data_IF_671237367382
#
_entry.id   IF_671237367382
#
_cell.length_a   1.000
_cell.length_b   1.000
_cell.length_c   1.000
_cell.angle_alpha   90.00
_cell.angle_beta   90.00
_cell.angle_gamma   90.00
#
_symmetry.space_group_name_H-M   'P 1'
#
loop_
_entity.id
_entity.type
_entity.pdbx_description
1 polymer ?
#
# COMPACT_ATOMS: atom_id res chain seq x y z
N UNK A 1 -5.23 -24.19 -19.58
CA UNK A 1 -6.70 -24.68 -19.65
C UNK A 1 -6.42 -26.20 -20.28
N UNK A 2 -5.58 -26.57 -21.20
CA UNK A 2 -5.74 -27.83 -21.78
C UNK A 2 -5.27 -28.71 -21.34
N UNK A 3 -4.20 -28.51 -20.12
CA UNK A 3 -3.73 -29.35 -19.16
C UNK A 3 -4.73 -29.02 -18.09
N UNK A 4 -5.60 -28.89 -17.89
CA UNK A 4 -6.70 -29.03 -16.69
C UNK A 4 -8.29 -29.66 -17.49
N UNK A 5 -8.16 -30.14 -18.51
CA UNK A 5 -9.22 -30.42 -19.55
C UNK A 5 -8.81 -32.29 -19.55
N UNK A 6 -7.43 -31.75 -19.51
CA UNK A 6 -7.09 -33.35 -19.45
C UNK A 6 -7.35 -34.23 -18.41
N UNK A 7 -6.36 -33.39 -17.23
CA UNK A 7 -6.63 -33.81 -15.85
C UNK A 7 -8.40 -34.16 -15.57
N UNK A 8 -9.35 -33.64 -15.86
CA UNK A 8 -10.71 -33.50 -15.59
C UNK A 8 -11.22 -34.71 -16.58
N UNK A 9 -10.60 -35.14 -17.53
CA UNK A 9 -11.21 -36.88 -18.23
C UNK A 9 -10.41 -37.64 -18.22
N UNK A 10 -9.58 -37.42 -16.87
CA UNK A 10 -9.04 -38.74 -16.24
C UNK A 10 -9.93 -39.05 -14.81
N UNK A 11 -11.42 -38.47 -14.42
CA UNK A 11 -11.90 -38.70 -13.21
C UNK A 11 -12.84 -39.91 -14.23
N UNK A 12 -12.98 -40.64 -13.20
CA UNK A 12 -14.06 -41.77 -12.99
C UNK A 12 -15.63 -40.93 -12.98
N UNK A 13 -16.61 -41.49 -13.82
CA UNK A 13 -17.93 -41.03 -13.61
C UNK A 13 -18.68 -40.80 -12.34
N UNK A 14 -18.22 -41.82 -11.25
CA UNK A 14 -18.68 -41.44 -10.42
C UNK A 14 -19.08 -39.92 -9.28
N UNK A 15 -17.74 -39.39 -9.76
CA UNK A 15 -17.18 -38.55 -8.38
C UNK A 15 -17.25 -37.40 -9.04
N UNK A 16 -18.12 -37.81 -10.36
CA UNK A 16 -18.88 -36.00 -11.73
C UNK A 16 -19.41 -35.25 -10.77
N UNK A 17 -20.47 -35.79 -10.03
CA UNK A 17 -21.27 -34.61 -8.96
C UNK A 17 -20.76 -34.05 -7.84
N UNK A 18 -19.95 -34.36 -7.36
CA UNK A 18 -19.13 -34.27 -6.34
C UNK A 18 -17.97 -33.58 -6.59
N UNK A 19 -17.51 -33.48 -7.90
CA UNK A 19 -16.60 -32.21 -8.75
C UNK A 19 -17.33 -31.25 -8.93
N UNK A 20 -18.54 -31.54 -9.74
CA UNK A 20 -18.86 -30.46 -9.93
C UNK A 20 -19.48 -29.22 -9.03
N UNK A 21 -20.04 -29.94 -7.96
CA UNK A 21 -20.41 -29.22 -6.19
C UNK A 21 -19.49 -28.68 -6.13
N UNK A 22 -18.45 -29.34 -6.13
CA UNK A 22 -16.93 -28.36 -5.68
C UNK A 22 -16.57 -27.40 -6.08
N UNK A 23 -16.85 -27.94 -7.96
CA UNK A 23 -16.16 -26.73 -8.20
C UNK A 23 -17.40 -25.33 -8.55
N UNK A 24 -18.48 -25.89 -8.03
CA UNK A 24 -19.60 -24.33 -8.86
C UNK A 24 -19.31 -23.80 -7.13
N UNK A 25 -19.10 -24.68 -6.09
CA UNK A 25 -19.14 -24.12 -4.45
C UNK A 25 -17.62 -23.33 -4.93
N UNK A 26 -16.57 -23.59 -4.71
CA UNK A 26 -15.26 -23.02 -5.17
C UNK A 26 -15.65 -21.11 -6.25
N UNK A 27 -16.54 -22.05 -6.70
CA UNK A 27 -16.85 -20.84 -8.07
C UNK A 27 -17.79 -19.51 -7.34
N UNK A 28 -19.30 -20.45 -6.34
CA UNK A 28 -19.41 -19.38 -6.19
C UNK A 28 -18.61 -18.24 -4.81
N UNK A 29 -17.76 -19.09 -4.11
CA UNK A 29 -16.54 -18.23 -2.97
C UNK A 29 -15.92 -17.06 -3.60
N UNK A 30 -15.62 -17.98 -5.10
CA UNK A 30 -14.78 -16.93 -6.00
C UNK A 30 -15.32 -15.69 -6.47
N UNK A 31 -16.92 -15.68 -6.78
CA UNK A 31 -17.55 -14.43 -7.26
C UNK A 31 -17.61 -13.74 -6.14
N UNK A 32 -17.82 -14.12 -5.24
CA UNK A 32 -18.24 -13.63 -3.79
C UNK A 32 -16.81 -12.81 -3.15
N UNK A 33 -15.49 -13.16 -3.76
CA UNK A 33 -14.20 -12.81 -3.47
C UNK A 33 -14.16 -11.63 -4.09
N UNK A 34 -14.42 -10.43 -4.31
CA UNK A 34 -14.48 -9.47 -5.05
C UNK A 34 -13.07 -8.59 -5.04
N UNK A 35 -12.20 -9.07 -5.32
CA UNK A 35 -10.79 -8.57 -4.78
C UNK A 35 -10.37 -7.34 -5.23
N UNK A 36 -11.37 -6.46 -5.88
CA UNK A 36 -11.50 -4.84 -6.62
C UNK A 36 -11.46 -4.39 -5.09
N UNK A 37 -12.25 -4.73 -4.23
CA UNK A 37 -12.38 -3.76 -2.98
C UNK A 37 -11.57 -4.12 -1.86
N UNK A 38 -10.84 -3.20 -1.36
CA UNK A 38 -9.86 -3.64 0.06
C UNK A 38 -10.59 -4.30 0.73
N UNK A 39 -9.87 -5.55 0.93
CA UNK A 39 -10.10 -6.63 2.60
C UNK A 39 -9.31 -6.29 3.23
N UNK A 40 -9.82 -6.23 4.30
CA UNK A 40 -9.12 -5.40 5.82
C UNK A 40 -8.41 -6.67 6.26
N UNK A 41 -7.41 -6.56 7.03
CA UNK A 41 -6.45 -7.33 7.14
C UNK A 41 -7.37 -8.15 8.65
N UNK A 42 -7.51 -9.12 8.98
CA UNK A 42 -8.70 -8.89 10.24
C UNK A 42 -7.36 -9.33 11.41
N UNK A 43 -6.70 -9.12 11.65
CA UNK A 43 -5.46 -8.68 12.52
C UNK A 43 -5.43 -7.12 13.36
N UNK A 44 -6.00 -6.64 12.24
CA UNK A 44 -5.69 -5.24 12.22
C UNK A 44 -7.16 -4.72 12.04
N UNK A 45 -8.58 -5.10 11.58
CA UNK A 45 -9.64 -4.89 12.14
C UNK A 45 -10.23 -4.01 13.04
N UNK A 46 -9.55 -4.59 14.71
CA UNK A 46 -10.24 -3.49 15.76
C UNK A 46 -9.26 -2.28 16.02
N UNK A 47 -7.92 -2.53 15.65
CA UNK A 47 -7.50 -1.33 15.94
C UNK A 47 -6.91 -0.15 14.43
N UNK A 48 -7.49 -0.11 13.96
CA UNK A 48 -7.25 0.72 12.24
C UNK A 48 -7.74 1.94 13.12
N UNK A 49 -8.97 2.34 13.69
CA UNK A 49 -8.59 3.87 13.70
C UNK A 49 -7.92 4.68 14.74
N UNK A 50 -7.27 3.70 14.91
CA UNK A 50 -6.13 4.01 15.76
C UNK A 50 -4.59 4.56 15.05
N UNK A 51 -4.75 3.35 13.58
CA UNK A 51 -3.64 3.38 13.05
C UNK A 51 -3.95 4.56 12.22
N UNK A 52 -4.99 4.69 11.87
CA UNK A 52 -5.62 6.15 10.92
C UNK A 52 -5.05 6.87 11.78
N UNK A 53 -5.56 7.93 12.90
CA UNK A 53 -5.34 8.35 13.76
C UNK A 53 -3.80 9.22 13.90
N UNK A 54 -2.87 7.66 14.30
CA UNK A 54 -1.28 7.86 14.23
C UNK A 54 -0.59 8.51 13.21
N UNK A 55 -1.15 7.77 12.20
CA UNK A 55 -0.31 8.51 10.48
C UNK A 55 -1.17 9.68 10.51
N UNK A 56 -2.50 10.18 10.81
CA UNK A 56 -2.72 11.30 10.36
C UNK A 56 -1.84 12.55 11.37
N UNK A 57 -1.80 12.34 12.47
CA UNK A 57 -0.89 12.72 13.32
C UNK A 57 0.80 13.03 12.69
N UNK A 58 1.15 11.80 12.56
CA UNK A 58 2.81 11.87 11.44
C UNK A 58 2.53 12.65 10.47
N UNK A 59 1.72 12.57 9.49
CA UNK A 59 1.47 13.07 8.59
C UNK A 59 1.29 14.52 8.62
N UNK A 60 0.75 15.52 9.54
CA UNK A 60 0.73 16.91 10.31
C UNK A 60 1.40 17.29 11.09
N UNK A 61 2.06 16.35 12.01
CA UNK A 61 3.37 17.26 12.27
C UNK A 61 4.16 17.21 11.48
N UNK A 62 4.54 15.87 10.44
CA UNK A 62 6.04 16.18 9.41
C UNK A 62 6.25 17.13 8.39
N UNK A 63 4.19 17.45 7.91
CA UNK A 63 4.02 18.87 6.84
C UNK A 63 4.71 19.86 7.73
N UNK A 64 4.28 20.49 9.01
CA UNK A 64 4.51 21.49 9.73
C UNK A 64 6.25 21.70 10.06
N UNK A 65 6.67 20.34 10.45
CA UNK A 65 7.94 20.47 11.21
C UNK A 65 8.68 20.86 9.96
N UNK A 66 8.80 20.11 8.82
CA UNK A 66 9.29 20.45 7.43
C UNK A 66 9.32 21.77 6.63
N UNK A 67 7.67 22.13 6.62
CA UNK A 67 7.69 23.89 6.25
C UNK A 67 8.34 24.75 7.01
N UNK A 68 8.25 24.42 8.46
CA UNK A 68 8.95 25.64 9.11
C UNK A 68 10.11 25.55 8.82
N UNK A 69 10.95 24.37 9.08
CA UNK A 69 12.51 24.07 8.28
C UNK A 69 12.69 24.95 7.03
N UNK A 70 12.28 25.10 6.58
CA UNK A 70 12.06 25.86 4.75
C UNK A 70 12.01 27.13 5.20
N UNK A 71 10.70 27.33 5.86
CA UNK A 71 10.76 28.96 6.43
C UNK A 71 11.77 29.59 7.25
N UNK A 72 12.18 29.21 8.18
CA UNK A 72 13.40 29.46 8.66
C UNK A 72 14.77 29.90 7.85
N UNK A 73 15.08 28.76 7.36
CA UNK A 73 16.52 28.56 6.08
C UNK A 73 16.02 29.75 5.32
N UNK A 74 14.49 30.19 4.62
CA UNK A 74 14.38 31.42 3.79
C UNK A 74 14.26 32.60 4.57
N UNK A 75 13.94 32.96 5.53
CA UNK A 75 13.60 33.88 6.18
C UNK A 75 14.86 34.43 6.69
N UNK A 76 16.22 33.64 7.20
CA UNK A 76 17.78 33.82 7.46
C UNK A 76 18.47 34.04 6.20
N UNK A 77 17.59 34.15 5.10
CA UNK A 77 18.58 34.00 3.85
C UNK A 77 20.00 33.09 4.06
N UNK A 78 19.80 31.88 4.47
CA UNK A 78 20.77 31.36 5.05
C UNK A 78 21.17 29.81 3.54
N UNK A 79 19.86 29.91 3.11
CA UNK A 79 20.46 29.43 1.61
C UNK A 79 21.37 29.53 0.47
N UNK A 80 22.37 30.21 0.76
CA UNK A 80 23.22 30.59 0.28
C UNK A 80 24.45 29.45 0.77
N UNK A 81 24.66 29.11 1.96
CA UNK A 81 25.35 27.82 2.13
C UNK A 81 24.81 26.62 1.55
N UNK A 82 25.94 25.90 1.24
CA UNK A 82 25.35 24.26 0.46
C UNK A 82 24.61 23.87 1.69
N UNK A 83 24.82 23.80 2.49
CA UNK A 83 24.58 22.78 3.87
C UNK A 83 22.91 22.84 3.87
N UNK A 84 22.37 24.50 3.95
CA UNK A 84 21.39 24.81 3.86
C UNK A 84 20.16 24.87 2.91
N UNK A 85 21.11 24.38 1.52
CA UNK A 85 20.61 23.98 0.49
C UNK A 85 20.07 22.53 0.18
N UNK A 86 21.37 21.60 1.24
CA UNK A 86 20.91 20.11 1.22
C UNK A 86 19.95 19.76 2.11
N UNK A 87 19.52 21.02 3.40
CA UNK A 87 18.77 20.62 4.43
C UNK A 87 17.16 21.12 3.77
N UNK A 88 16.73 22.16 2.98
CA UNK A 88 15.74 22.24 2.14
C UNK A 88 15.67 20.74 1.04
N UNK A 89 16.23 20.55 0.45
CA UNK A 89 15.89 19.23 -0.17
C UNK A 89 15.62 17.86 0.53
N UNK A 90 16.42 17.76 1.71
CA UNK A 90 15.77 16.59 2.63
C UNK A 90 14.19 17.02 3.25
N UNK A 91 13.79 18.24 3.61
CA UNK A 91 12.65 18.45 3.86
C UNK A 91 11.75 18.47 2.67
N UNK A 92 11.80 19.05 1.80
CA UNK A 92 10.98 18.58 0.39
C UNK A 92 10.65 17.12 0.24
N UNK A 93 11.95 16.34 0.33
CA UNK A 93 11.40 15.13 0.37
C UNK A 93 10.94 14.34 1.26
N UNK A 94 11.22 15.29 2.59
CA UNK A 94 9.87 14.57 3.69
C UNK A 94 8.56 15.01 3.89
N UNK A 95 8.20 15.80 3.02
CA UNK A 95 6.93 16.52 3.01
C UNK A 95 6.61 15.75 1.39
N UNK A 96 7.13 14.98 0.41
CA UNK A 96 6.73 13.94 -0.35
C UNK A 96 6.33 12.35 0.53
N UNK A 97 7.09 12.32 1.31
CA UNK A 97 6.97 11.02 1.71
C UNK A 97 5.76 10.93 2.77
N UNK A 98 5.97 12.44 3.79
CA UNK A 98 4.34 12.44 4.32
C UNK A 98 2.82 12.61 3.60
N UNK A 99 2.79 12.85 2.07
CA UNK A 99 2.10 13.10 1.28
C UNK A 99 1.39 11.46 0.70
N UNK A 100 2.64 10.99 -0.14
CA UNK A 100 2.42 9.80 -0.76
C UNK A 100 3.00 8.79 -0.42
N UNK A 101 4.28 8.60 0.89
CA UNK A 101 4.75 7.04 1.18
C UNK A 101 3.71 6.53 2.28
N UNK A 102 3.65 7.77 3.67
CA UNK A 102 2.50 7.15 4.55
C UNK A 102 1.56 6.92 4.75
N UNK A 103 0.36 7.16 3.65
CA UNK A 103 -0.47 6.98 2.81
C UNK A 103 -0.51 5.79 2.61
N UNK A 104 -0.10 5.49 1.49
CA UNK A 104 0.11 4.37 1.10
C UNK A 104 0.84 3.18 1.74
N UNK A 105 1.47 3.15 2.39
CA UNK A 105 1.95 2.54 3.41
C UNK A 105 0.95 2.14 4.34
N UNK A 106 -0.15 3.14 5.42
CA UNK A 106 -1.38 2.79 5.69
C UNK A 106 -2.40 2.19 5.17
N UNK A 107 -2.47 2.20 3.97
CA UNK A 107 -2.94 1.11 3.18
C UNK A 107 -2.69 -0.12 3.00
N UNK A 108 -0.87 -0.36 2.69
CA UNK A 108 -0.73 -1.29 2.95
C UNK A 108 -0.74 -2.54 3.78
N UNK A 109 -0.53 -2.07 4.95
CA UNK A 109 -0.49 -1.85 6.44
C UNK A 109 -2.01 -2.54 6.39
N UNK A 110 -3.03 -1.88 6.46
CA UNK A 110 -4.08 -2.33 6.37
C UNK A 110 -4.86 -3.56 5.63
N UNK A 111 -4.76 -3.18 4.16
CA UNK A 111 -5.26 -3.92 3.20
C UNK A 111 -4.50 -5.25 2.95
N UNK A 112 -5.37 -6.53 2.44
CA UNK A 112 -4.06 -7.58 2.42
C UNK A 112 -4.15 -7.65 1.26
N UNK A 113 -5.08 -6.95 0.00
CA UNK A 113 -5.06 -7.35 -1.54
C UNK A 113 -4.22 -5.98 -1.74
N UNK A 114 -3.96 -5.69 -3.06
CA UNK A 114 -3.20 -4.59 -3.70
C UNK A 114 -4.20 -4.21 -4.21
N UNK A 115 -4.72 -2.81 -4.50
CA UNK A 115 -5.65 -1.93 -5.07
C UNK A 115 -5.31 -1.01 -5.87
N UNK A 116 -4.07 -0.18 -5.51
CA UNK A 116 -3.97 1.04 -5.82
C UNK A 116 -3.77 0.96 -7.24
N UNK A 117 -3.29 -0.49 -7.63
CA UNK A 117 -2.07 -0.50 -9.45
C UNK A 117 -1.24 -0.29 -9.42
N UNK A 118 -0.38 -1.22 -10.41
CA UNK A 118 0.78 -1.54 -10.66
C UNK A 118 1.98 0.14 -10.16
N UNK A 119 1.41 1.21 -10.93
CA UNK A 119 2.28 2.62 -10.76
C UNK A 119 2.55 2.31 -9.44
N UNK A 120 1.44 2.71 -8.35
CA UNK A 120 1.54 2.85 -6.88
C UNK A 120 2.29 1.89 -6.25
N UNK A 121 2.96 0.68 -7.01
CA UNK A 121 3.32 -0.39 -6.50
C UNK A 121 4.55 -0.16 -6.67
N UNK A 122 5.23 0.05 -7.89
CA UNK A 122 6.43 0.48 -8.78
C UNK A 122 7.01 1.64 -8.17
N UNK A 123 5.79 2.27 -7.36
CA UNK A 123 6.30 3.85 -6.57
C UNK A 123 7.23 3.49 -5.36
N UNK A 124 6.19 2.75 -4.26
CA UNK A 124 6.75 2.33 -3.29
C UNK A 124 8.03 1.40 -3.10
N UNK A 125 8.33 0.51 -3.78
CA UNK A 125 9.24 -0.05 -4.20
C UNK A 125 10.71 1.02 -4.12
N UNK A 126 10.74 1.72 -4.95
CA UNK A 126 11.08 2.81 -5.71
C UNK A 126 11.84 3.63 -3.97
N UNK A 127 10.76 4.32 -3.46
CA UNK A 127 10.25 5.29 -2.75
C UNK A 127 11.15 4.57 -1.48
N UNK A 128 10.79 3.42 -1.19
CA UNK A 128 11.40 2.61 -0.01
C UNK A 128 12.99 2.30 0.03
N UNK A 129 13.44 2.25 -1.07
CA UNK A 129 14.93 1.97 -1.19
C UNK A 129 15.55 3.34 -1.67
N UNK A 130 15.05 4.21 -1.92
CA UNK A 130 15.86 5.73 -1.43
C UNK A 130 15.89 6.09 -0.22
N UNK A 131 15.47 5.28 0.36
CA UNK A 131 14.98 5.86 2.34
C UNK A 131 15.90 5.18 3.02
N UNK A 132 16.83 4.31 2.09
CA UNK A 132 17.43 3.60 3.24
C UNK A 132 19.19 3.56 2.69
N UNK A 133 19.52 4.45 1.71
CA UNK A 133 20.49 4.95 1.33
C UNK A 133 20.63 6.73 1.42
#
# INVERSE_FOLDING_TARGET
>A
MEEAKREMALIPSQYYSEVAEYIKDLNNLSYHFDLSKPILRLAVAKIYPLFILIYAVLITIGIIANAAMIIHISKNKLYRDPTYAYLINIAISDIAKCMFVLPITLAVLLIQNWVFGKFLCLSLAMIQIFIEK
#
